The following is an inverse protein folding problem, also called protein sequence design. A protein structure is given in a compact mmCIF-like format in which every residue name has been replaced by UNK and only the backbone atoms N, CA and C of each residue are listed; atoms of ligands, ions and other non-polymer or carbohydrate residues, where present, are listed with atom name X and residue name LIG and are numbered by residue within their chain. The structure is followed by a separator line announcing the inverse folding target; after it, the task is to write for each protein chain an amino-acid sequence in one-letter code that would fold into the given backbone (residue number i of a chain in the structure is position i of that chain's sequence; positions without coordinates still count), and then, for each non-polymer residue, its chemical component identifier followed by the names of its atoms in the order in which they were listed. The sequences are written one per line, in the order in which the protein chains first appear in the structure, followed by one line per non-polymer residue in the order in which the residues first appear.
data_IF_384108767261
#
_entry.id   IF_384108767261
#
_cell.length_a   1.000
_cell.length_b   1.000
_cell.length_c   1.000
_cell.angle_alpha   90.00
_cell.angle_beta   90.00
_cell.angle_gamma   90.00
#
_symmetry.space_group_name_H-M   'P 1'
#
loop_
_entity.id
_entity.type
_entity.pdbx_description
1 polymer ?
#
# COMPACT_ATOMS: atom_id res chain seq x y z
N UNK A 1 -8.33 -6.48 4.71
CA UNK A 1 -7.35 -7.11 4.35
C UNK A 1 -6.15 -6.92 5.21
N UNK A 2 -5.80 -5.81 5.18
CA UNK A 2 -4.68 -5.65 6.13
C UNK A 2 -4.63 -5.89 7.46
N UNK A 3 -5.68 -6.76 8.60
CA UNK A 3 -6.05 -6.65 9.45
C UNK A 3 -5.33 -7.89 10.02
N UNK A 4 -5.73 -8.95 9.05
CA UNK A 4 -4.78 -10.51 9.10
C UNK A 4 -3.67 -10.21 9.56
N UNK A 5 -2.99 -9.33 8.16
CA UNK A 5 -1.27 -9.03 8.59
C UNK A 5 -0.79 -8.62 9.45
N UNK A 6 -1.50 -7.57 9.68
CA UNK A 6 -1.22 -6.65 10.98
C UNK A 6 -0.88 -7.37 12.32
N UNK A 7 -1.91 -8.68 12.41
CA UNK A 7 -2.27 -9.38 13.60
C UNK A 7 -1.57 -10.54 13.75
N UNK A 8 -0.61 -11.31 12.20
CA UNK A 8 0.47 -11.84 12.27
C UNK A 8 1.63 -11.16 12.85
N UNK A 9 2.04 -9.92 11.98
CA UNK A 9 3.10 -9.32 12.56
C UNK A 9 3.46 -8.98 13.75
N UNK A 10 2.08 -8.86 14.55
CA UNK A 10 1.99 -8.23 16.19
C UNK A 10 2.64 -9.85 16.70
N UNK A 11 2.08 -11.30 16.47
CA UNK A 11 2.01 -12.31 17.10
C UNK A 11 3.07 -13.06 16.77
N UNK A 12 4.10 -12.39 15.76
CA UNK A 12 5.08 -13.58 15.48
C UNK A 12 6.30 -13.58 15.77
N UNK A 13 6.29 -12.91 17.28
CA UNK A 13 7.38 -12.91 18.08
C UNK A 13 6.84 -14.22 18.74
N UNK A 14 5.94 -14.31 19.30
CA UNK A 14 5.54 -15.28 20.25
C UNK A 14 4.68 -16.83 19.21
N UNK A 15 4.69 -16.90 17.77
CA UNK A 15 4.04 -18.03 17.30
C UNK A 15 4.62 -17.73 16.07
N UNK A 16 4.97 -18.92 15.31
CA UNK A 16 5.26 -19.16 13.90
C UNK A 16 4.60 -18.61 13.17
N UNK A 17 5.27 -17.66 11.83
CA UNK A 17 4.12 -17.47 10.57
C UNK A 17 3.19 -18.45 10.10
N UNK A 18 3.84 -19.52 9.89
CA UNK A 18 3.43 -20.67 9.33
C UNK A 18 2.11 -21.19 9.87
N UNK A 19 2.23 -21.22 11.34
CA UNK A 19 0.75 -21.64 12.26
C UNK A 19 -0.30 -20.43 11.58
N UNK A 20 0.29 -19.46 12.22
CA UNK A 20 -0.65 -17.58 12.35
C UNK A 20 -1.11 -17.92 10.43
N UNK A 21 -0.78 -18.28 9.54
CA UNK A 21 -1.11 -18.05 8.47
C UNK A 21 -2.01 -19.23 8.11
N UNK A 22 -1.92 -20.67 8.65
CA UNK A 22 -2.78 -21.37 8.87
C UNK A 22 -4.07 -21.60 9.17
N UNK A 23 -4.13 -20.63 10.39
CA UNK A 23 -5.08 -20.71 11.28
C UNK A 23 -6.46 -19.32 11.01
N UNK A 24 -5.44 -18.00 10.27
CA UNK A 24 -6.09 -17.08 9.49
C UNK A 24 -6.45 -17.76 7.85
N UNK A 25 -6.60 -18.87 7.35
CA UNK A 25 -6.37 -18.96 6.00
C UNK A 25 -5.53 -18.20 4.97
N UNK A 26 -4.49 -17.77 5.54
CA UNK A 26 -3.94 -16.75 4.54
C UNK A 26 -2.59 -17.37 3.91
N UNK A 27 -2.40 -17.24 2.55
CA UNK A 27 -0.95 -18.07 2.05
C UNK A 27 0.16 -17.04 2.94
N UNK A 28 1.20 -17.93 2.74
CA UNK A 28 2.51 -17.13 3.83
C UNK A 28 3.29 -16.20 2.23
N UNK A 29 3.19 -16.34 1.11
CA UNK A 29 3.59 -15.83 0.17
C UNK A 29 2.66 -14.30 0.24
N UNK A 30 1.43 -14.38 0.27
CA UNK A 30 1.00 -13.07 0.72
C UNK A 30 1.46 -11.98 2.03
N UNK A 31 1.45 -13.00 3.24
CA UNK A 31 1.88 -12.26 4.09
C UNK A 31 3.30 -11.56 4.07
N UNK A 32 4.33 -12.61 3.15
CA UNK A 32 5.42 -11.87 3.38
C UNK A 32 5.75 -10.59 2.20
N UNK A 33 4.87 -10.79 1.09
CA UNK A 33 4.46 -9.49 0.27
C UNK A 33 3.83 -8.36 1.08
N UNK A 34 2.84 -8.70 1.53
CA UNK A 34 2.64 -7.57 2.68
C UNK A 34 3.52 -6.73 3.35
N UNK A 35 4.89 -7.72 4.04
CA UNK A 35 5.61 -7.61 5.00
C UNK A 35 6.85 -6.52 3.88
N UNK A 36 7.32 -7.21 3.07
CA UNK A 36 8.10 -6.19 2.39
C UNK A 36 7.54 -5.06 1.66
N UNK A 37 6.20 -4.77 1.53
CA UNK A 37 5.47 -4.04 1.00
C UNK A 37 6.18 -2.73 2.22
N UNK A 38 5.49 -3.59 3.36
CA UNK A 38 5.69 -2.42 4.65
C UNK A 38 6.92 -1.95 5.11
N UNK A 39 7.93 -3.08 4.54
CA UNK A 39 9.35 -2.44 4.96
C UNK A 39 9.75 -1.70 3.72
N UNK A 40 9.18 -1.81 2.91
CA UNK A 40 9.62 -0.54 1.86
C UNK A 40 8.72 0.64 1.64
N UNK A 41 7.67 0.48 2.63
CA UNK A 41 6.78 1.77 2.73
C UNK A 41 7.11 2.23 4.14
N UNK A 42 8.64 2.16 4.43
CA UNK A 42 8.92 2.98 5.71
C UNK A 42 8.50 4.08 5.68
N UNK A 43 7.86 4.84 7.11
CA UNK A 43 6.95 5.63 7.36
C UNK A 43 6.74 6.47 6.05
N UNK A 44 5.52 6.56 5.29
CA UNK A 44 5.55 7.09 3.88
C UNK A 44 6.12 8.74 4.43
N UNK A 45 7.04 8.50 3.44
CA UNK A 45 7.69 10.07 3.45
C UNK A 45 6.63 11.41 3.10
N UNK A 46 6.79 11.89 3.62
CA UNK A 46 5.90 13.02 3.56
C UNK A 46 5.39 13.46 1.76
N UNK A 47 6.65 13.00 1.05
CA UNK A 47 6.74 13.34 -0.18
C UNK A 47 5.60 12.43 -0.43
N UNK A 48 5.65 11.21 -0.34
CA UNK A 48 4.66 9.88 -1.10
C UNK A 48 2.86 10.23 -0.76
N UNK A 49 3.15 10.50 0.68
CA UNK A 49 1.56 11.20 1.14
C UNK A 49 1.54 12.57 0.33
N UNK A 50 2.04 13.28 -0.06
CA UNK A 50 1.84 14.28 -1.01
C UNK A 50 1.56 14.22 -2.50
N UNK A 51 2.29 13.41 -2.99
CA UNK A 51 1.81 12.58 -4.28
C UNK A 51 0.37 11.57 -4.54
N UNK A 52 0.24 10.97 -3.26
CA UNK A 52 -1.20 10.27 -3.36
C UNK A 52 -2.08 11.52 -2.81
N UNK A 53 -1.86 12.59 -2.51
CA UNK A 53 -2.84 13.83 -2.28
C UNK A 53 -3.05 14.19 -3.77
N UNK A 54 -1.74 14.92 -4.34
CA UNK A 54 -2.15 14.88 -5.41
C UNK A 54 -3.09 14.36 -6.37
N UNK A 55 -2.18 12.88 -6.75
CA UNK A 55 -3.29 12.11 -7.71
C UNK A 55 -4.95 11.70 -7.25
N UNK A 56 -5.02 12.24 -6.09
CA UNK A 56 -6.69 11.61 -5.50
C UNK A 56 -7.12 13.24 -6.04
N UNK A 57 -6.31 14.31 -5.97
CA UNK A 57 -6.75 15.83 -6.46
C UNK A 57 -7.15 15.98 -7.90
N UNK A 58 -6.69 15.40 -8.60
CA UNK A 58 -6.67 14.77 -10.21
C UNK A 58 -7.56 14.07 -10.41
N UNK A 59 -7.63 12.95 -9.84
CA UNK A 59 -8.66 11.90 -9.78
C UNK A 59 -10.39 12.48 -9.10
N UNK A 60 -10.35 13.51 -8.64
CA UNK A 60 -11.63 14.24 -7.89
C UNK A 60 -12.00 15.15 -9.04
N UNK A 61 -11.18 16.14 -9.38
CA UNK A 61 -11.36 17.02 -10.27
C UNK A 61 -11.48 16.26 -11.74
N UNK A 62 -11.12 15.28 -11.94
CA UNK A 62 -11.58 14.65 -13.45
C UNK A 62 -12.45 13.89 -13.37
N UNK A 63 -13.53 14.05 -12.33
CA UNK A 63 -14.48 12.96 -12.46
C UNK A 63 -14.66 11.70 -12.32
N UNK A 64 -13.48 11.34 -12.20
CA UNK A 64 -12.52 9.90 -12.30
C UNK A 64 -12.79 9.35 -13.38
N UNK A 65 -13.18 10.41 -14.83
CA UNK A 65 -12.99 9.92 -15.80
C UNK A 65 -11.78 10.03 -16.50
N UNK A 66 -10.49 10.82 -16.15
CA UNK A 66 -8.75 10.49 -16.42
C UNK A 66 -8.56 8.95 -15.78
N UNK A 67 -8.02 8.42 -16.69
CA UNK A 67 -7.47 7.16 -16.79
C UNK A 67 -5.64 7.22 -16.66
N UNK A 68 -5.09 6.20 -15.92
CA UNK A 68 -3.24 6.36 -15.64
C UNK A 68 -2.86 6.91 -16.55
N UNK A 69 -2.72 7.12 -17.54
CA UNK A 69 -2.15 7.62 -18.76
C UNK A 69 -2.64 9.27 -18.36
N UNK A 70 -3.40 9.43 -18.33
CA UNK A 70 -4.02 10.80 -18.22
C UNK A 70 -3.67 11.62 -16.91
N UNK A 71 -3.52 11.10 -15.98
CA UNK A 71 -3.63 11.06 -14.31
C UNK A 71 -2.30 11.64 -14.69
N UNK A 72 -1.39 10.31 -14.99
CA UNK A 72 0.24 10.66 -14.63
C UNK A 72 1.10 11.96 -16.09
N UNK A 73 0.19 12.33 -16.75
CA UNK A 73 0.77 13.37 -17.93
C UNK A 73 0.58 14.82 -16.96
N UNK A 74 -0.59 14.66 -16.02
CA UNK A 74 -1.29 15.97 -15.11
C UNK A 74 -0.39 15.83 -13.87
N UNK A 75 0.25 14.87 -13.33
CA UNK A 75 1.20 14.89 -12.21
C UNK A 75 2.42 15.79 -12.73
N UNK A 76 2.95 15.25 -13.98
CA UNK A 76 3.91 15.67 -14.66
C UNK A 76 4.13 16.67 -14.90
N UNK A 77 2.94 17.46 -15.17
CA UNK A 77 2.63 18.85 -15.67
C UNK A 77 3.32 19.55 -13.94
N UNK A 78 2.57 18.92 -13.32
CA UNK A 78 2.48 19.61 -11.72
C UNK A 78 3.86 19.94 -10.71
N UNK A 79 4.77 19.01 -12.19
CA UNK A 79 6.01 18.78 -11.26
C UNK A 79 6.12 17.99 -10.45
N UNK A 80 5.82 17.08 -10.17
CA UNK A 80 5.53 15.78 -9.07
C UNK A 80 6.15 14.95 -10.26
N UNK A 81 7.08 14.26 -9.40
CA UNK A 81 7.93 13.20 -10.05
C UNK A 81 8.14 11.73 -9.03
#
# INVERSE_FOLDING_TARGET
MSEMYRFICVEKAQFTVVLLCAVLGVARSSYYAWEAGKQARGVPEREDLALVQEITVIRVASKRTYGVPRVHAELRRRGAQ
#
